data_IF_037558776939
#
_entry.id   IF_037558776939
#
_cell.length_a   1.000
_cell.length_b   1.000
_cell.length_c   1.000
_cell.angle_alpha   90.00
_cell.angle_beta   90.00
_cell.angle_gamma   90.00
#
_symmetry.space_group_name_H-M   'P 1'
#
loop_
_entity.id
_entity.type
_entity.pdbx_description
1 polymer ?
#
# COMPACT_ATOMS: atom_id res chain seq x y z
N UNK A 1 34.43 9.44 15.51
CA UNK A 1 33.19 8.77 14.92
C UNK A 1 32.63 9.33 13.89
N UNK A 2 32.42 7.75 13.21
CA UNK A 2 32.07 7.94 11.48
C UNK A 2 30.57 8.89 11.57
N UNK A 3 30.98 9.00 10.51
CA UNK A 3 29.36 10.05 9.60
C UNK A 3 28.33 8.67 9.16
N UNK A 4 27.19 8.12 9.38
CA UNK A 4 26.41 7.68 8.30
C UNK A 4 26.92 7.56 7.32
N UNK A 5 26.73 7.22 6.23
CA UNK A 5 26.76 7.21 4.63
C UNK A 5 25.07 6.92 3.92
N UNK A 6 25.23 7.95 3.48
CA UNK A 6 24.24 8.24 2.86
C UNK A 6 23.49 7.45 1.84
N UNK A 7 22.75 6.47 1.04
CA UNK A 7 23.00 5.73 -0.06
C UNK A 7 22.12 6.81 -0.91
N UNK A 8 22.51 7.06 -2.11
CA UNK A 8 21.80 7.54 -3.14
C UNK A 8 20.55 7.61 -3.17
N UNK A 9 19.63 7.85 -3.23
CA UNK A 9 18.24 7.39 -3.73
C UNK A 9 18.06 6.46 -4.92
N UNK A 10 18.77 6.74 -5.88
CA UNK A 10 19.29 5.86 -7.04
C UNK A 10 19.23 4.34 -6.84
N UNK A 11 20.02 4.32 -5.84
CA UNK A 11 20.79 2.90 -4.94
C UNK A 11 19.97 2.16 -4.01
N UNK A 12 19.24 3.22 -3.25
CA UNK A 12 18.47 2.85 -1.94
C UNK A 12 17.15 1.99 -2.45
N UNK A 13 16.55 2.52 -3.70
CA UNK A 13 15.33 1.96 -3.29
C UNK A 13 14.76 0.34 -2.81
N UNK A 14 15.42 -0.11 -3.96
CA UNK A 14 14.94 -1.52 -4.18
C UNK A 14 15.96 -2.55 -2.79
N UNK A 15 16.58 -1.62 -2.08
CA UNK A 15 17.30 -2.22 -1.32
C UNK A 15 16.09 -2.04 0.05
N UNK A 16 15.41 -1.63 0.36
CA UNK A 16 14.37 -1.40 1.37
C UNK A 16 13.23 -1.64 0.88
N UNK A 17 12.64 -1.63 -0.31
CA UNK A 17 11.40 -2.45 -0.93
C UNK A 17 11.61 -3.18 -1.92
N UNK A 18 10.79 -4.88 -1.81
CA UNK A 18 11.29 -5.67 -2.66
C UNK A 18 10.93 -5.17 -4.32
N UNK A 19 11.72 -5.84 -5.05
CA UNK A 19 12.28 -5.62 -6.61
C UNK A 19 11.03 -5.68 -7.51
N UNK A 20 9.60 -6.06 -6.64
CA UNK A 20 8.55 -6.61 -7.80
C UNK A 20 7.10 -5.81 -7.35
N UNK A 21 7.28 -5.23 -6.10
CA UNK A 21 6.24 -4.16 -5.30
C UNK A 21 5.38 -3.93 -6.03
N UNK A 22 6.11 -2.91 -7.52
CA UNK A 22 4.80 -2.43 -8.09
C UNK A 22 4.10 -3.09 -8.83
N UNK A 23 4.17 -4.28 -9.44
CA UNK A 23 4.17 -4.84 -10.11
C UNK A 23 2.33 -5.16 -9.92
N UNK A 24 1.75 -5.85 -9.00
CA UNK A 24 0.18 -5.40 -8.99
C UNK A 24 -0.37 -3.74 -9.23
N UNK A 25 0.49 -3.10 -9.12
CA UNK A 25 0.17 -1.33 -9.08
C UNK A 25 0.00 -1.10 -10.69
N UNK A 26 0.54 -2.06 -11.31
CA UNK A 26 1.17 -1.39 -12.88
C UNK A 26 0.29 -2.50 -13.99
N UNK A 27 -0.39 -3.70 -13.52
CA UNK A 27 -1.35 -4.72 -13.78
C UNK A 27 -2.51 -4.24 -14.62
N UNK A 28 -3.03 -4.50 -15.53
CA UNK A 28 -4.40 -4.63 -15.50
C UNK A 28 -5.41 -4.29 -14.05
N UNK A 29 -5.09 -4.89 -13.58
CA UNK A 29 -6.46 -4.91 -12.06
C UNK A 29 -5.55 -3.69 -11.65
N UNK A 30 -4.82 -3.14 -11.48
CA UNK A 30 -4.39 -1.67 -10.75
C UNK A 30 -5.00 -1.01 -9.47
N UNK A 31 -6.18 -0.81 -10.63
CA UNK A 31 -7.25 0.03 -9.65
C UNK A 31 -7.46 -0.95 -8.44
N UNK A 32 -8.17 -2.67 -8.69
CA UNK A 32 -8.69 -3.40 -7.53
C UNK A 32 -7.68 -3.54 -6.89
N UNK A 33 -6.61 -3.47 -7.55
CA UNK A 33 -5.64 -3.56 -6.08
C UNK A 33 -5.02 -2.65 -5.30
N UNK A 34 -5.03 -1.23 -6.05
CA UNK A 34 -4.99 -0.27 -4.85
C UNK A 34 -6.13 -0.06 -4.25
N UNK A 35 -7.26 -0.24 -4.40
CA UNK A 35 -8.37 -0.14 -3.42
C UNK A 35 -8.93 -1.43 -2.69
N UNK A 36 -7.79 -2.32 -3.65
CA UNK A 36 -7.68 -3.90 -1.90
C UNK A 36 -6.73 -3.17 -0.97
N UNK A 37 -5.55 -2.67 -1.71
CA UNK A 37 -4.60 -2.21 -0.78
C UNK A 37 -4.70 -1.07 0.72
N UNK A 38 -5.57 -0.08 -0.05
CA UNK A 38 -6.51 0.85 0.71
C UNK A 38 -7.37 0.30 1.97
N UNK A 39 -7.60 -0.93 1.56
CA UNK A 39 -8.95 -1.64 2.34
C UNK A 39 -8.04 -2.34 3.61
N UNK A 40 -7.14 -3.17 3.13
CA UNK A 40 -6.27 -3.76 4.06
C UNK A 40 -5.02 -2.84 5.22
N UNK A 41 -5.02 -1.62 4.53
CA UNK A 41 -4.30 -0.46 5.33
C UNK A 41 -5.24 -0.45 6.21
N UNK A 42 -6.59 0.10 5.94
CA UNK A 42 -7.41 1.05 6.83
C UNK A 42 -7.64 0.05 8.14
N UNK A 43 -8.10 -1.45 7.45
CA UNK A 43 -8.21 -2.47 8.38
C UNK A 43 -7.24 -3.33 9.09
N UNK A 44 -6.20 -3.43 8.56
CA UNK A 44 -5.29 -4.55 9.15
C UNK A 44 -3.60 -4.06 9.39
N UNK A 45 -2.85 -3.06 8.43
CA UNK A 45 -1.80 -2.66 8.80
C UNK A 45 -1.40 -1.78 8.58
N UNK A 46 -2.62 -0.70 8.60
CA UNK A 46 -1.99 1.06 8.66
C UNK A 46 -2.50 1.17 10.11
N UNK A 47 -1.54 2.63 10.44
CA UNK A 47 -1.60 2.98 11.76
C UNK A 47 -3.30 3.23 12.59
N UNK A 48 -3.95 3.39 11.76
CA UNK A 48 -5.18 3.31 12.86
C UNK A 48 -5.73 2.14 12.93
N UNK A 49 -5.38 0.68 12.43
CA UNK A 49 -6.26 -0.35 12.41
C UNK A 49 -5.87 -0.89 13.85
N UNK A 50 -6.36 -1.83 14.31
CA UNK A 50 -6.37 -2.17 15.53
C UNK A 50 -4.82 -3.25 15.89
N UNK A 51 -4.23 -3.41 16.67
CA UNK A 51 -3.09 -3.60 16.68
C UNK A 51 -2.86 -5.65 16.49
N UNK A 52 -2.36 -6.01 15.42
CA UNK A 52 -2.28 -7.08 15.35
C UNK A 52 -1.61 -8.18 16.34
N UNK A 53 -2.07 -9.52 16.52
CA UNK A 53 -2.07 -10.26 17.42
C UNK A 53 -0.36 -10.85 17.04
N UNK A 54 0.18 -11.19 18.06
CA UNK A 54 1.97 -10.90 18.06
C UNK A 54 2.61 -11.24 17.27
N UNK A 55 2.38 -12.42 16.67
CA UNK A 55 3.20 -12.64 15.80
C UNK A 55 2.63 -12.30 13.96
N UNK A 56 2.00 -11.20 14.77
CA UNK A 56 0.88 -11.29 12.99
C UNK A 56 -0.71 -11.84 12.66
N UNK A 57 -1.33 -11.65 11.54
CA UNK A 57 -2.03 -12.34 11.36
C UNK A 57 -2.58 -13.48 10.73
N UNK A 58 -3.56 -14.11 11.01
CA UNK A 58 -3.21 -15.43 10.45
C UNK A 58 -3.83 -15.24 8.43
N UNK A 59 -3.14 -16.07 8.08
CA UNK A 59 -3.29 -16.52 6.48
C UNK A 59 -4.69 -16.43 5.97
N UNK A 60 -5.78 -17.12 6.71
CA UNK A 60 -7.26 -17.22 6.48
C UNK A 60 -7.76 -16.34 6.78
N UNK A 61 -7.61 -14.83 7.53
CA UNK A 61 -8.09 -13.25 8.14
C UNK A 61 -7.64 -12.67 6.45
N UNK A 62 -6.42 -13.01 6.44
CA UNK A 62 -6.41 -11.82 5.26
C UNK A 62 -7.16 -12.38 4.09
N UNK A 63 -7.01 -13.66 3.83
CA UNK A 63 -8.26 -14.10 2.33
C UNK A 63 -9.03 -14.39 2.50
N UNK A 64 -9.78 -13.75 4.23
CA UNK A 64 -11.53 -13.63 3.98
C UNK A 64 -11.22 -12.14 3.47
N UNK A 65 -10.39 -11.46 4.07
CA UNK A 65 -11.19 -10.12 4.28
C UNK A 65 -10.97 -9.48 2.33
N UNK A 66 -9.94 -10.22 1.83
CA UNK A 66 -9.72 -10.12 0.37
C UNK A 66 -11.18 -10.20 -0.63
N UNK A 67 -11.65 -12.07 0.21
CA UNK A 67 -12.95 -11.92 -0.30
C UNK A 67 -14.42 -10.67 -0.17
N UNK A 68 -14.54 -11.11 0.81
CA UNK A 68 -15.18 -9.75 1.60
C UNK A 68 -15.22 -8.66 0.83
N UNK A 69 -13.81 -8.01 0.96
CA UNK A 69 -13.85 -6.84 -0.09
C UNK A 69 -14.07 -7.05 -1.91
N UNK A 70 -13.74 -8.53 -2.56
CA UNK A 70 -14.33 -8.38 -3.91
C UNK A 70 -15.69 -8.52 -4.02
N UNK A 71 -16.26 -8.90 -3.08
CA UNK A 71 -17.69 -9.01 -3.08
C UNK A 71 -18.42 -7.70 -3.35
N UNK A 72 -17.71 -6.44 -2.78
CA UNK A 72 -18.36 -4.72 -3.38
C UNK A 72 -17.55 -4.60 -4.46
N UNK A 73 -16.25 -5.22 -4.68
CA UNK A 73 -15.54 -3.89 -5.69
C UNK A 73 -15.97 -4.33 -7.36
N UNK A 74 -15.74 -3.41 -8.07
CA UNK A 74 -15.92 -3.63 -9.11
C UNK A 74 -15.37 -4.34 -10.14
N UNK A 75 -15.29 -4.39 -11.62
CA UNK A 75 -14.84 -5.24 -12.02
C UNK A 75 -13.10 -5.74 -11.70
N UNK A 76 -13.33 -6.74 -11.99
CA UNK A 76 -12.00 -7.43 -11.73
C UNK A 76 -11.28 -8.42 -12.44
N UNK A 77 -10.21 -8.44 -13.88
CA UNK A 77 -10.27 -8.77 -15.09
C UNK A 77 -9.66 -10.36 -14.18
N UNK A 78 -10.11 -11.48 -15.34
CA UNK A 78 -9.08 -12.89 -14.92
C UNK A 78 -7.90 -12.73 -14.88
N UNK A 79 -7.11 -13.29 -14.29
CA UNK A 79 -5.86 -13.34 -13.85
C UNK A 79 -4.87 -14.45 -14.13
N UNK A 80 -4.51 -15.21 -14.31
CA UNK A 80 -3.67 -16.35 -15.05
C UNK A 80 -4.43 -17.15 -14.12
N UNK A 81 -4.44 -18.06 -14.22
CA UNK A 81 -5.13 -19.60 -13.59
C UNK A 81 -6.72 -19.19 -13.55
N UNK A 82 -7.31 -17.79 -13.58
CA UNK A 82 -8.75 -18.12 -13.24
C UNK A 82 -9.54 -17.71 -14.42
N UNK A 83 -10.95 -17.96 -14.25
CA UNK A 83 -11.63 -18.46 -15.17
C UNK A 83 -13.00 -17.35 -15.05
N UNK A 84 -13.78 -16.66 -15.68
CA UNK A 84 -15.02 -16.29 -15.64
C UNK A 84 -16.01 -16.19 -14.24
N UNK A 85 -15.66 -17.93 -14.15
CA UNK A 85 -16.92 -18.39 -13.16
C UNK A 85 -16.27 -18.32 -11.79
N UNK A 86 -14.79 -18.31 -12.21
CA UNK A 86 -13.61 -19.00 -10.80
C UNK A 86 -14.38 -17.96 -9.62
N UNK A 87 -14.56 -19.18 -8.13
CA UNK A 87 -15.17 -18.80 -7.26
C UNK A 87 -14.57 -17.63 -6.23
N UNK A 88 -15.18 -16.63 -5.79
CA UNK A 88 -14.53 -15.56 -5.24
C UNK A 88 -13.22 -16.01 -4.22
N UNK A 89 -13.77 -16.97 -3.23
CA UNK A 89 -12.70 -17.62 -2.32
C UNK A 89 -11.67 -18.16 -2.96
N UNK A 90 -11.31 -18.60 -4.44
CA UNK A 90 -10.20 -19.00 -5.02
C UNK A 90 -9.93 -17.96 -5.54
N UNK A 91 -10.50 -16.89 -5.96
CA UNK A 91 -9.75 -15.87 -7.08
C UNK A 91 -9.55 -14.93 -5.65
N UNK A 92 -9.78 -14.97 -4.34
CA UNK A 92 -8.87 -14.10 -3.44
C UNK A 92 -7.25 -14.76 -2.67
N UNK A 93 -7.63 -16.46 -3.02
CA UNK A 93 -6.26 -16.97 -2.24
C UNK A 93 -5.18 -16.55 -3.82
N UNK A 94 -5.73 -17.11 -5.06
CA UNK A 94 -4.72 -16.23 -6.08
C UNK A 94 -4.47 -14.92 -6.07
N UNK A 95 -5.20 -13.60 -5.85
CA UNK A 95 -4.90 -12.51 -5.32
C UNK A 95 -3.83 -12.37 -4.10
N UNK A 96 -4.25 -12.94 -2.84
CA UNK A 96 -3.38 -13.13 -1.85
C UNK A 96 -1.87 -13.85 -2.37
N UNK A 97 -1.81 -14.80 -3.12
CA UNK A 97 -0.63 -15.68 -3.26
C UNK A 97 0.24 -13.98 -4.58
N UNK A 98 -0.60 -13.28 -5.13
CA UNK A 98 0.37 -12.42 -6.11
C UNK A 98 1.03 -11.23 -5.17
N UNK A 99 0.13 -10.72 -4.50
CA UNK A 99 0.51 -10.10 -3.66
C UNK A 99 1.82 -10.43 -2.07
N UNK A 100 1.63 -11.79 -1.99
CA UNK A 100 3.16 -12.11 -1.35
C UNK A 100 4.28 -12.75 -2.17
N UNK A 101 4.06 -13.06 -3.24
CA UNK A 101 5.17 -12.66 -4.58
C UNK A 101 5.58 -11.72 -4.97
N UNK A 102 4.51 -10.35 -5.05
CA UNK A 102 5.37 -9.06 -5.06
C UNK A 102 5.80 -8.42 -4.05
N UNK A 103 5.47 -9.17 -3.17
CA UNK A 103 6.27 -8.41 -1.26
C UNK A 103 5.27 -7.54 -0.69
N UNK A 104 4.45 -7.63 -0.94
CA UNK A 104 3.29 -6.50 -0.03
C UNK A 104 2.95 -7.37 1.01
N UNK A 105 3.11 -8.71 1.30
CA UNK A 105 3.12 -9.08 2.39
C UNK A 105 4.50 -10.19 3.04
N UNK A 106 4.52 -10.52 3.85
CA UNK A 106 5.49 -11.34 4.28
C UNK A 106 4.46 -12.64 5.05
N UNK A 107 5.42 -13.67 4.77
CA UNK A 107 4.58 -14.92 4.93
C UNK A 107 5.45 -15.06 6.46
N UNK A 108 5.51 -15.90 7.42
CA UNK A 108 6.12 -16.10 8.61
C UNK A 108 5.83 -17.21 9.16
N UNK A 109 6.72 -18.26 9.97
CA UNK A 109 6.18 -19.48 10.00
C UNK A 109 7.01 -19.14 11.64
N UNK A 110 5.79 -19.75 12.83
CA UNK A 110 5.86 -19.97 13.99
C UNK A 110 5.55 -21.21 14.13
N UNK A 111 6.21 -21.95 14.19
CA UNK A 111 5.68 -23.20 14.98
C UNK A 111 4.78 -24.14 13.39
N UNK A 112 3.87 -24.25 13.81
CA UNK A 112 3.47 -24.72 12.65
C UNK A 112 2.29 -23.71 11.91
N UNK A 113 2.02 -22.26 12.62
CA UNK A 113 1.44 -21.73 12.68
C UNK A 113 2.04 -20.71 11.13
N UNK A 114 1.34 -20.12 10.19
CA UNK A 114 1.39 -19.20 8.87
C UNK A 114 0.92 -17.95 9.72
N UNK A 115 1.74 -16.71 9.54
CA UNK A 115 1.22 -15.72 9.96
C UNK A 115 1.60 -14.59 9.05
N UNK A 116 1.12 -13.85 8.37
CA UNK A 116 1.21 -12.50 7.51
C UNK A 116 1.45 -11.47 8.36
N UNK A 117 2.60 -10.41 7.73
CA UNK A 117 2.81 -9.42 8.08
C UNK A 117 2.98 -8.60 7.18
N UNK A 118 2.98 -7.30 7.21
CA UNK A 118 3.69 -6.11 6.26
C UNK A 118 4.53 -5.64 6.81
N UNK A 119 5.67 -5.43 5.60
CA UNK A 119 7.50 -5.20 6.32
C UNK A 119 7.09 -3.77 6.11
N UNK A 120 7.88 -3.33 7.20
CA UNK A 120 7.79 -2.16 8.12
C UNK A 120 7.83 -1.19 7.14
N UNK A 121 9.02 -1.31 5.92
CA UNK A 121 9.25 0.11 4.71
C UNK A 121 8.14 -0.11 3.93
N UNK A 122 8.03 -1.18 3.78
CA UNK A 122 6.55 -1.30 2.35
C UNK A 122 5.13 -0.78 3.16
N UNK A 123 5.19 -0.52 4.60
CA UNK A 123 4.10 -0.62 5.13
C UNK A 123 4.20 1.11 5.19
N UNK A 124 4.82 1.82 5.61
CA UNK A 124 5.58 3.13 5.82
C UNK A 124 5.28 3.70 4.00
N UNK A 125 6.07 2.89 2.79
CA UNK A 125 5.59 3.42 1.51
C UNK A 125 4.33 3.68 1.24
N UNK A 126 3.59 2.33 1.75
CA UNK A 126 1.60 2.46 1.37
C UNK A 126 1.20 3.55 2.33
N UNK A 127 1.53 4.07 3.41
CA UNK A 127 1.13 5.04 4.13
C UNK A 127 1.43 6.02 3.11
N UNK A 128 2.44 6.43 2.99
CA UNK A 128 2.88 7.42 2.24
C UNK A 128 2.23 7.47 0.72
N UNK A 129 2.06 6.69 -0.03
CA UNK A 129 1.24 6.76 -0.88
C UNK A 129 -0.19 7.24 -1.00
N UNK A 130 -1.23 6.10 0.37
CA UNK A 130 -1.98 6.92 0.60
C UNK A 130 -2.21 8.37 1.00
N UNK A 131 -1.31 9.09 1.86
CA UNK A 131 -1.63 10.34 1.91
C UNK A 131 -1.42 11.26 0.88
N UNK A 132 -0.72 10.53 -0.19
CA UNK A 132 -0.24 11.16 -1.82
C UNK A 132 -1.65 11.18 -2.45
N UNK A 133 -1.97 10.28 -2.47
CA UNK A 133 -3.51 9.64 -2.71
C UNK A 133 -4.79 11.00 -1.99
N UNK A 134 -5.00 10.97 -1.23
CA UNK A 134 -5.66 11.68 -0.26
C UNK A 134 -5.62 13.16 -0.86
N UNK A 135 -4.21 13.91 -0.68
CA UNK A 135 -4.43 14.87 -0.25
C UNK A 135 -3.47 15.89 -1.91
N UNK A 136 -3.33 14.88 -2.59
CA UNK A 136 -2.70 15.10 -3.92
C UNK A 136 -1.39 15.73 -3.81
N UNK A 137 -0.63 16.21 -4.85
CA UNK A 137 0.77 16.85 -4.81
C UNK A 137 0.68 18.27 -4.27
N UNK A 138 1.89 18.26 -3.24
CA UNK A 138 2.21 19.43 -2.38
C UNK A 138 3.19 20.36 -2.68
N UNK A 139 3.05 21.62 -3.19
CA UNK A 139 3.57 22.17 -3.97
C UNK A 139 4.83 23.02 -2.45
N UNK A 140 5.99 22.52 -3.07
CA UNK A 140 6.85 23.37 -1.58
C UNK A 140 7.52 24.23 -2.69
N UNK A 141 6.92 25.89 -2.91
CA UNK A 141 7.42 26.90 -2.85
C UNK A 141 8.72 27.32 -3.17
N UNK A 142 9.50 26.54 -2.52
CA UNK A 142 10.35 26.75 -2.37
C UNK A 142 10.85 27.27 -3.23
N UNK A 143 11.54 27.61 -4.29
CA UNK A 143 11.75 28.19 -5.30
C UNK A 143 11.07 28.31 -5.93
N UNK A 144 10.45 27.74 -5.86
CA UNK A 144 9.37 28.99 -6.32
C UNK A 144 8.93 29.51 -5.76
N UNK A 145 9.09 29.38 -4.45
CA UNK A 145 8.34 29.44 -3.72
C UNK A 145 8.85 30.50 -3.69
N UNK A 146 8.04 30.87 -3.77
CA UNK A 146 7.89 30.92 -3.98
C UNK A 146 6.57 31.27 -4.20
N UNK A 147 6.47 31.04 -4.42
CA UNK A 147 5.33 30.83 -4.91
C UNK A 147 4.33 30.87 -4.57
N UNK A 148 3.95 30.78 -4.52
CA UNK A 148 3.09 30.43 -4.32
C UNK A 148 2.78 30.58 -3.26
N UNK A 149 3.09 30.26 -2.73
CA UNK A 149 2.91 29.66 -1.62
C UNK A 149 2.68 30.59 -1.52
N UNK A 150 2.48 31.40 -1.83
CA UNK A 150 1.61 32.03 -1.17
C UNK A 150 0.96 31.29 -2.01
N UNK A 151 0.15 31.77 -2.17
CA UNK A 151 -0.52 31.60 -2.39
C UNK A 151 -1.70 30.72 -1.91
N UNK A 152 -1.64 30.78 -0.99
CA UNK A 152 -2.07 30.33 -0.62
C UNK A 152 -2.64 29.90 0.40
N UNK A 153 -2.63 30.98 0.68
CA UNK A 153 -2.41 30.82 1.31
C UNK A 153 -3.01 30.83 1.20
N UNK A 154 -3.32 31.93 1.42
CA UNK A 154 -3.56 31.93 0.94
C UNK A 154 -4.23 31.08 1.11
N UNK A 155 -4.75 31.80 1.27
CA UNK A 155 -5.56 30.79 0.88
C UNK A 155 -5.65 30.72 1.49
N UNK A 156 -6.23 31.08 2.08
CA UNK A 156 -5.98 30.72 2.71
C UNK A 156 -6.13 30.62 3.01
N UNK A 157 -5.99 32.14 3.48
CA UNK A 157 -5.92 32.05 3.49
C UNK A 157 -6.08 31.79 3.54
N UNK A 158 -6.16 32.60 3.67
CA UNK A 158 -5.64 32.57 3.24
C UNK A 158 -5.80 31.62 3.26
N UNK A 159 -6.74 32.57 3.49
CA UNK A 159 -6.81 32.08 3.29
C UNK A 159 -6.22 32.07 3.57
N UNK A 160 -6.73 32.82 3.43
CA UNK A 160 -6.19 32.79 3.78
C UNK A 160 -5.81 32.52 3.52
N UNK A 161 -6.29 33.76 3.54
CA UNK A 161 -5.60 33.40 3.15
C UNK A 161 -5.16 33.54 3.02
N UNK A 162 -5.38 34.76 2.89
CA UNK A 162 -4.90 34.61 2.85
C UNK A 162 -4.46 34.53 2.31
N UNK A 163 -4.94 35.06 2.45
CA UNK A 163 -4.01 35.02 2.35
C UNK A 163 -4.67 34.36 1.88
#
# INVERSE_FOLDING_TARGET
MAVPSVTPASMALFQRIPERLFGPLASQNRHGYWALLCHLHRRRFGPDAPLPPSYGFLQREITQEIEDHLKYADEWQPESGDQPDTPLNIRAIGIFNRLVEAGWFRLEKYGIEKTINMAPAVGQLLTQLINFAETGPVFVSGKIRAIDAAVAQVHKGEATGDL
#
